data_IF_184314380157
#
_entry.id   IF_184314380157
#
_cell.length_a   1.000
_cell.length_b   1.000
_cell.length_c   1.000
_cell.angle_alpha   90.00
_cell.angle_beta   90.00
_cell.angle_gamma   90.00
#
_symmetry.space_group_name_H-M   'P 1'
#
loop_
_entity.id
_entity.type
_entity.pdbx_description
1 polymer ?
#
# COMPACT_ATOMS: atom_id res chain seq x y z
N UNK A 1 -35.62 10.88 9.12
CA UNK A 1 -34.72 10.60 8.07
C UNK A 1 -33.82 11.23 8.58
N UNK A 2 -32.32 10.36 9.37
CA UNK A 2 -30.94 10.93 9.46
C UNK A 2 -30.19 10.16 8.36
N UNK A 3 -30.20 11.15 7.32
CA UNK A 3 -28.75 11.27 6.98
C UNK A 3 -27.36 11.17 7.50
N UNK A 4 -26.65 9.56 7.41
CA UNK A 4 -25.52 9.26 7.49
C UNK A 4 -24.29 10.21 7.14
N UNK A 5 -23.35 10.75 7.77
CA UNK A 5 -22.23 11.06 7.37
C UNK A 5 -21.22 10.25 7.01
N UNK A 6 -20.83 10.13 5.83
CA UNK A 6 -19.71 9.14 5.63
C UNK A 6 -18.44 9.91 6.13
N UNK A 7 -17.49 8.92 7.15
CA UNK A 7 -16.71 9.13 8.25
C UNK A 7 -15.72 9.00 7.07
N UNK A 8 -14.77 10.25 6.77
CA UNK A 8 -13.24 10.65 6.09
C UNK A 8 -12.12 9.61 6.85
N UNK A 9 -12.27 8.07 6.13
CA UNK A 9 -10.98 7.59 6.31
C UNK A 9 -9.85 8.14 5.46
N UNK A 10 -8.61 8.13 6.10
CA UNK A 10 -7.06 8.52 5.46
C UNK A 10 -6.94 7.57 4.76
N UNK A 11 -7.05 8.25 3.00
CA UNK A 11 -6.83 7.17 2.34
C UNK A 11 -5.12 7.04 1.90
N UNK A 12 -4.91 6.67 2.37
CA UNK A 12 -2.77 6.05 1.70
C UNK A 12 -3.61 4.84 1.18
N UNK A 13 -3.71 5.39 -0.29
CA UNK A 13 -3.91 4.05 -1.66
C UNK A 13 -2.47 3.97 -2.23
N UNK A 14 -2.02 2.72 -1.84
CA UNK A 14 -0.89 2.40 -3.00
C UNK A 14 -1.86 1.84 -4.10
N UNK A 15 -1.02 2.35 -4.84
CA UNK A 15 -0.77 1.93 -6.53
C UNK A 15 -0.50 1.02 -7.34
N UNK A 16 -1.52 0.12 -7.76
CA UNK A 16 -1.05 -1.58 -8.00
C UNK A 16 -1.54 -1.64 -9.39
N UNK A 17 -0.29 -1.42 -10.23
CA UNK A 17 -0.45 -2.13 -11.57
C UNK A 17 0.26 -3.31 -12.30
N UNK A 18 -0.68 -4.19 -13.48
CA UNK A 18 -0.18 -5.18 -13.56
C UNK A 18 0.47 -5.42 -15.11
N UNK A 19 2.22 -5.69 -14.69
CA UNK A 19 2.67 -6.14 -16.02
C UNK A 19 2.91 -7.43 -16.06
N UNK A 20 2.30 -8.86 -16.37
CA UNK A 20 2.75 -9.97 -17.01
C UNK A 20 2.10 -10.83 -17.60
N UNK A 21 1.47 -9.84 -18.91
CA UNK A 21 0.40 -10.93 -20.03
C UNK A 21 1.48 -10.70 -21.06
N UNK A 22 2.35 -10.58 -21.73
CA UNK A 22 3.40 -9.98 -22.66
C UNK A 22 4.23 -11.01 -22.98
N UNK A 23 5.28 -12.04 -21.92
CA UNK A 23 6.28 -12.67 -22.06
C UNK A 23 5.72 -13.89 -22.68
N UNK A 24 4.17 -14.42 -23.12
CA UNK A 24 4.08 -16.17 -23.42
C UNK A 24 3.79 -16.45 -25.03
N UNK A 25 4.08 -15.47 -25.91
CA UNK A 25 3.98 -15.13 -27.63
C UNK A 25 5.24 -15.90 -28.14
N UNK A 26 6.32 -15.80 -27.33
CA UNK A 26 7.57 -16.07 -28.54
C UNK A 26 8.74 -16.90 -27.74
N UNK A 27 8.62 -18.21 -27.14
CA UNK A 27 8.93 -19.45 -27.31
C UNK A 27 8.00 -20.49 -27.95
N UNK A 28 8.49 -20.63 -28.85
CA UNK A 28 8.31 -21.80 -30.17
C UNK A 28 7.66 -23.36 -29.12
N UNK A 29 6.66 -23.55 -29.11
CA UNK A 29 5.99 -24.89 -28.75
C UNK A 29 6.14 -26.11 -29.69
N UNK A 30 6.66 -26.44 -29.21
CA UNK A 30 7.25 -27.66 -30.04
C UNK A 30 7.38 -29.16 -28.70
N UNK A 31 5.98 -28.95 -28.28
CA UNK A 31 5.43 -29.46 -27.88
C UNK A 31 3.96 -30.53 -28.62
N UNK A 32 4.40 -31.60 -29.56
CA UNK A 32 3.39 -32.54 -29.66
C UNK A 32 2.10 -33.17 -28.69
N UNK A 33 1.54 -31.67 -27.73
CA UNK A 33 0.17 -31.87 -27.78
C UNK A 33 -1.01 -31.20 -28.01
N UNK A 34 -2.14 -31.73 -27.71
CA UNK A 34 -3.37 -31.09 -27.75
C UNK A 34 -3.87 -30.07 -27.36
N UNK A 35 -4.44 -28.84 -28.35
CA UNK A 35 -4.25 -27.74 -27.37
C UNK A 35 -4.79 -27.83 -26.18
N UNK A 36 -4.43 -26.90 -25.34
CA UNK A 36 -4.82 -27.13 -23.74
C UNK A 36 -6.20 -26.54 -23.27
N UNK A 37 -7.04 -27.23 -22.72
CA UNK A 37 -8.05 -26.81 -22.08
C UNK A 37 -8.22 -25.72 -21.78
N UNK A 38 -9.21 -24.81 -21.84
CA UNK A 38 -9.38 -23.44 -21.17
C UNK A 38 -10.45 -23.15 -20.26
N UNK A 39 -10.56 -22.45 -19.43
CA UNK A 39 -11.70 -22.54 -17.90
C UNK A 39 -11.65 -20.97 -17.54
N UNK A 40 -12.83 -20.24 -17.57
CA UNK A 40 -13.14 -19.13 -16.60
C UNK A 40 -13.61 -19.23 -15.31
N UNK A 41 -12.32 -19.46 -14.31
CA UNK A 41 -13.31 -19.99 -12.76
C UNK A 41 -12.58 -18.74 -11.58
N UNK A 42 -14.05 -18.84 -11.05
CA UNK A 42 -13.91 -17.79 -10.00
C UNK A 42 -14.30 -18.31 -8.61
N UNK A 43 -14.64 -17.58 -7.62
CA UNK A 43 -14.16 -17.46 -6.41
C UNK A 43 -15.23 -18.99 -5.83
N UNK A 44 -16.60 -19.31 -6.67
CA UNK A 44 -17.31 -20.32 -6.63
C UNK A 44 -16.58 -21.95 -6.36
N UNK A 45 -15.37 -21.55 -7.03
CA UNK A 45 -14.68 -22.72 -7.59
C UNK A 45 -15.18 -23.44 -8.84
N UNK A 46 -14.84 -24.26 -9.68
CA UNK A 46 -15.37 -25.06 -10.83
C UNK A 46 -14.68 -26.42 -11.16
N UNK A 47 -14.62 -26.68 -12.08
CA UNK A 47 -13.69 -27.71 -12.85
C UNK A 47 -13.46 -27.50 -14.69
N UNK A 48 -12.38 -28.49 -14.43
CA UNK A 48 -11.72 -28.41 -16.03
C UNK A 48 -11.20 -29.72 -16.50
N UNK A 49 -11.85 -30.10 -17.59
CA UNK A 49 -11.30 -31.92 -17.74
C UNK A 49 -10.48 -31.74 -19.03
N UNK A 50 -9.13 -32.21 -19.06
CA UNK A 50 -8.43 -32.50 -20.89
C UNK A 50 -8.25 -33.63 -20.89
N UNK A 51 -8.20 -34.10 -22.19
CA UNK A 51 -8.22 -35.48 -22.47
C UNK A 51 -6.46 -35.49 -23.00
N UNK A 52 -5.75 -36.37 -21.92
CA UNK A 52 -4.60 -37.07 -22.47
C UNK A 52 -4.59 -38.05 -24.14
N UNK A 53 -3.14 -38.10 -24.17
CA UNK A 53 -2.95 -39.37 -24.99
C UNK A 53 -3.49 -40.74 -24.39
N UNK A 54 -3.86 -41.42 -25.21
CA UNK A 54 -3.93 -43.11 -24.33
C UNK A 54 -5.66 -43.37 -23.60
N UNK A 55 -6.42 -42.50 -23.81
CA UNK A 55 -7.53 -42.21 -23.26
C UNK A 55 -7.26 -42.19 -21.50
N UNK A 56 -6.34 -41.24 -21.48
CA UNK A 56 -6.23 -40.66 -19.69
C UNK A 56 -6.70 -39.50 -20.43
N UNK A 57 -8.14 -38.85 -18.75
CA UNK A 57 -8.43 -38.13 -18.65
C UNK A 57 -8.35 -37.51 -17.54
N UNK A 58 -7.34 -36.39 -17.86
CA UNK A 58 -7.08 -35.45 -16.63
C UNK A 58 -8.70 -34.52 -16.06
N UNK A 59 -8.49 -34.68 -14.86
CA UNK A 59 -9.56 -33.70 -14.11
C UNK A 59 -8.87 -32.58 -13.33
N UNK A 60 -9.10 -31.17 -13.02
CA UNK A 60 -8.76 -30.69 -12.41
C UNK A 60 -10.23 -29.52 -11.57
N UNK A 61 -10.35 -30.22 -9.83
CA UNK A 61 -11.29 -29.62 -9.09
C UNK A 61 -11.22 -28.62 -8.23
N UNK A 62 -11.07 -27.82 -8.56
CA UNK A 62 -11.05 -26.52 -7.88
C UNK A 62 -12.07 -25.99 -6.86
N UNK A 63 -11.90 -25.95 -5.61
CA UNK A 63 -12.77 -25.91 -4.71
C UNK A 63 -13.18 -24.41 -4.90
N UNK A 64 -14.42 -24.02 -3.65
CA UNK A 64 -15.06 -22.78 -3.57
C UNK A 64 -14.00 -21.94 -2.75
N UNK A 65 -13.99 -20.54 -3.07
CA UNK A 65 -13.01 -19.56 -2.50
C UNK A 65 -11.40 -20.29 -1.85
N UNK A 66 -11.19 -21.11 -3.55
CA UNK A 66 -9.74 -21.49 -4.00
C UNK A 66 -8.91 -20.13 -4.36
N UNK A 67 -10.14 -19.26 -5.51
CA UNK A 67 -9.58 -18.18 -6.18
C UNK A 67 -10.40 -16.81 -5.71
N UNK A 68 -9.60 -15.71 -5.48
CA UNK A 68 -9.99 -14.78 -5.24
C UNK A 68 -10.89 -14.07 -6.22
N UNK A 69 -10.43 -13.79 -7.62
CA UNK A 69 -11.42 -13.01 -8.85
C UNK A 69 -11.10 -14.60 -9.74
N UNK A 70 -11.72 -14.17 -10.94
CA UNK A 70 -12.12 -15.12 -12.22
C UNK A 70 -11.19 -14.66 -12.76
N UNK A 71 -10.37 -16.24 -13.13
CA UNK A 71 -9.28 -16.28 -13.78
C UNK A 71 -9.38 -17.36 -15.27
N UNK A 72 -9.09 -17.19 -16.09
CA UNK A 72 -8.51 -17.92 -16.89
C UNK A 72 -7.69 -18.76 -16.62
N UNK A 73 -8.05 -20.15 -16.45
CA UNK A 73 -7.22 -21.24 -15.97
C UNK A 73 -7.02 -22.35 -17.45
N UNK A 74 -5.92 -22.32 -17.55
CA UNK A 74 -5.77 -23.70 -18.81
C UNK A 74 -4.87 -24.79 -18.36
N UNK A 75 -5.43 -25.86 -18.78
CA UNK A 75 -5.03 -27.80 -18.28
C UNK A 75 -4.28 -27.88 -19.78
N UNK A 76 -3.19 -27.84 -19.56
CA UNK A 76 -1.65 -28.37 -21.17
C UNK A 76 -1.82 -29.90 -20.74
N UNK A 77 -2.21 -30.93 -21.55
CA UNK A 77 -1.67 -32.34 -21.45
C UNK A 77 -0.40 -32.44 -21.80
N UNK A 78 0.66 -33.16 -21.39
CA UNK A 78 1.92 -33.17 -21.39
C UNK A 78 2.58 -34.60 -21.38
N UNK A 79 3.12 -35.27 -22.61
CA UNK A 79 3.44 -36.42 -22.95
C UNK A 79 4.89 -36.81 -22.76
N UNK A 80 5.69 -35.82 -22.51
CA UNK A 80 6.80 -36.01 -21.80
C UNK A 80 7.86 -34.59 -21.31
N UNK A 81 8.73 -34.40 -20.21
CA UNK A 81 8.94 -33.40 -19.88
C UNK A 81 10.62 -33.80 -20.10
N UNK A 82 11.33 -32.24 -19.83
CA UNK A 82 12.91 -32.64 -19.74
C UNK A 82 13.33 -33.12 -18.33
N UNK A 83 14.74 -33.80 -18.36
CA UNK A 83 15.35 -34.02 -17.04
C UNK A 83 14.83 -34.77 -16.25
N UNK A 84 13.86 -35.42 -17.08
CA UNK A 84 13.56 -36.78 -16.17
C UNK A 84 14.24 -37.85 -16.55
N UNK A 85 14.42 -38.60 -15.13
CA UNK A 85 15.71 -40.01 -15.45
C UNK A 85 15.26 -41.08 -16.35
N UNK A 86 16.14 -41.32 -17.34
CA UNK A 86 15.94 -41.90 -18.43
C UNK A 86 15.14 -42.84 -17.99
N UNK A 87 14.87 -44.26 -17.07
CA UNK A 87 14.15 -44.92 -16.84
C UNK A 87 13.13 -44.96 -16.33
N UNK A 88 12.59 -43.24 -15.78
CA UNK A 88 10.85 -43.38 -15.76
C UNK A 88 10.43 -42.64 -17.26
N UNK A 89 9.29 -42.91 -17.01
CA UNK A 89 8.49 -42.88 -18.18
C UNK A 89 6.87 -42.41 -17.66
N UNK A 90 6.62 -41.23 -18.07
CA UNK A 90 5.89 -40.04 -17.37
C UNK A 90 4.40 -40.94 -18.61
N UNK A 91 3.80 -40.94 -17.58
CA UNK A 91 1.95 -42.27 -17.75
C UNK A 91 0.98 -41.27 -18.06
N UNK A 92 1.14 -40.32 -17.28
CA UNK A 92 -0.19 -38.62 -17.82
C UNK A 92 0.54 -37.59 -16.78
N UNK A 93 0.70 -36.36 -17.67
CA UNK A 93 0.78 -35.62 -16.96
C UNK A 93 0.02 -33.95 -17.71
N UNK A 94 -0.11 -32.87 -16.51
CA UNK A 94 -0.60 -31.77 -17.05
C UNK A 94 0.40 -30.34 -16.77
N UNK A 95 0.48 -29.58 -17.41
CA UNK A 95 0.87 -28.12 -17.12
C UNK A 95 -0.03 -27.36 -17.03
N UNK A 96 -0.31 -26.56 -15.78
CA UNK A 96 -1.30 -25.25 -15.60
C UNK A 96 -0.65 -24.12 -15.99
N UNK A 97 -2.19 -23.47 -16.49
CA UNK A 97 -1.80 -21.90 -16.15
C UNK A 97 -2.69 -21.36 -15.82
N UNK A 98 -2.19 -20.07 -15.11
CA UNK A 98 -1.13 -19.32 -15.25
C UNK A 98 0.00 -20.01 -14.11
N UNK A 99 1.38 -20.03 -15.08
CA UNK A 99 2.05 -20.62 -14.35
C UNK A 99 2.91 -19.93 -12.94
N UNK A 100 2.94 -20.96 -11.82
CA UNK A 100 3.24 -20.18 -10.39
C UNK A 100 1.69 -19.65 -9.41
N UNK A 101 0.19 -19.67 -10.38
CA UNK A 101 -0.59 -19.31 -9.51
C UNK A 101 -1.33 -19.96 -8.41
N UNK A 102 -0.99 -19.27 -7.14
CA UNK A 102 -0.71 -19.33 -5.63
C UNK A 102 -2.36 -20.08 -5.57
N UNK A 103 -2.67 -21.23 -4.71
CA UNK A 103 -4.51 -21.41 -4.77
C UNK A 103 -4.66 -21.11 -3.03
N UNK A 104 -5.60 -20.72 -2.91
CA UNK A 104 -6.08 -20.25 -1.63
C UNK A 104 -6.81 -21.51 -0.92
N UNK A 105 -6.96 -22.79 -1.38
CA UNK A 105 -7.40 -23.70 -1.11
C UNK A 105 -7.14 -25.12 -2.35
N UNK A 106 -5.92 -25.93 -1.71
CA UNK A 106 -5.70 -26.96 -2.55
C UNK A 106 -6.91 -27.27 -3.41
N UNK A 107 -6.45 -27.38 -5.14
CA UNK A 107 -7.31 -28.17 -6.27
C UNK A 107 -6.82 -29.58 -6.05
N UNK A 108 -7.85 -29.93 -6.62
CA UNK A 108 -7.23 -31.77 -6.92
C UNK A 108 -7.68 -31.94 -8.25
N UNK A 109 -6.57 -32.21 -8.53
CA UNK A 109 -6.02 -33.21 -9.94
C UNK A 109 -6.57 -34.54 -10.01
N UNK A 110 -7.44 -35.41 -10.51
CA UNK A 110 -7.59 -36.46 -10.89
C UNK A 110 -6.98 -36.87 -12.21
N UNK A 111 -6.46 -37.84 -11.83
CA UNK A 111 -5.59 -38.62 -13.22
C UNK A 111 -6.10 -40.11 -13.51
N UNK A 112 -7.29 -39.90 -14.14
CA UNK A 112 -7.48 -41.56 -14.88
C UNK A 112 -7.30 -42.33 -16.14
N UNK A 113 -6.30 -43.48 -15.79
CA UNK A 113 -5.21 -44.44 -16.49
C UNK A 113 -5.28 -45.24 -16.77
N UNK A 114 -5.38 -46.52 -17.44
CA UNK A 114 -5.00 -47.69 -17.38
C UNK A 114 -3.64 -48.05 -16.75
N UNK A 115 -2.75 -46.89 -16.45
CA UNK A 115 -1.34 -47.15 -16.06
C UNK A 115 -1.10 -46.60 -15.14
N UNK A 116 -2.16 -46.83 -13.94
CA UNK A 116 -2.31 -46.31 -12.75
C UNK A 116 -1.34 -47.45 -12.05
N UNK A 117 -1.33 -48.56 -12.41
CA UNK A 117 -0.46 -49.46 -11.06
C UNK A 117 0.62 -49.28 -11.96
N UNK A 118 1.30 -49.44 -10.22
CA UNK A 118 3.19 -48.36 -9.89
C UNK A 118 3.40 -47.29 -10.69
N UNK A 119 2.45 -46.61 -10.93
CA UNK A 119 2.97 -45.05 -11.40
C UNK A 119 2.92 -44.26 -9.70
N UNK A 120 3.73 -43.28 -9.89
CA UNK A 120 3.78 -42.28 -8.76
C UNK A 120 4.11 -40.98 -8.92
N UNK A 121 3.58 -40.35 -8.27
CA UNK A 121 3.25 -38.85 -9.03
C UNK A 121 4.76 -38.12 -8.79
N UNK A 122 4.73 -36.94 -9.74
CA UNK A 122 5.78 -35.93 -10.05
C UNK A 122 5.31 -34.57 -10.32
N UNK A 123 6.18 -33.67 -9.37
CA UNK A 123 5.90 -32.11 -9.66
C UNK A 123 7.11 -31.99 -10.10
N UNK A 124 6.86 -30.13 -10.89
CA UNK A 124 7.69 -29.77 -12.15
C UNK A 124 7.66 -28.67 -12.10
N UNK A 125 8.08 -27.53 -12.33
CA UNK A 125 7.84 -26.28 -12.72
C UNK A 125 8.27 -26.23 -14.77
N UNK A 126 7.95 -25.36 -15.30
CA UNK A 126 8.19 -25.09 -16.62
C UNK A 126 7.72 -26.52 -17.31
N UNK A 127 9.25 -26.19 -18.63
CA UNK A 127 9.41 -27.50 -19.01
C UNK A 127 10.11 -28.57 -18.52
N UNK A 128 10.03 -28.97 -17.35
CA UNK A 128 10.64 -30.01 -16.46
C UNK A 128 11.63 -29.90 -15.49
N UNK A 129 11.97 -28.80 -15.13
CA UNK A 129 12.53 -28.06 -13.92
C UNK A 129 12.52 -28.49 -12.41
N UNK A 130 13.18 -28.83 -11.47
CA UNK A 130 12.93 -28.88 -10.24
C UNK A 130 12.36 -30.32 -9.98
N UNK A 131 12.34 -31.65 -10.73
CA UNK A 131 11.45 -32.53 -10.43
C UNK A 131 11.32 -33.04 -9.35
N UNK A 132 10.69 -33.73 -8.66
CA UNK A 132 10.14 -34.15 -7.27
C UNK A 132 9.22 -35.06 -7.34
N UNK A 133 9.39 -36.01 -6.57
CA UNK A 133 8.49 -37.08 -5.90
C UNK A 133 6.99 -35.97 -5.53
N UNK A 134 6.12 -36.12 -5.29
CA UNK A 134 4.54 -35.63 -5.09
C UNK A 134 3.84 -36.39 -4.39
N UNK A 135 3.06 -35.88 -3.68
CA UNK A 135 1.88 -36.45 -2.72
C UNK A 135 0.41 -36.90 -3.95
N UNK A 136 0.87 -37.82 -3.60
CA UNK A 136 -0.41 -38.61 -4.35
C UNK A 136 -1.46 -40.24 -3.77
N UNK A 137 -2.87 -39.86 -3.75
CA UNK A 137 -3.25 -41.16 -3.02
C UNK A 137 -4.04 -41.78 -4.44
N UNK A 138 -4.11 -43.01 -4.40
CA UNK A 138 -4.45 -44.11 -5.50
C UNK A 138 -5.55 -44.81 -5.01
N UNK A 139 -7.04 -44.69 -6.02
CA UNK A 139 -8.12 -45.95 -6.03
C UNK A 139 -8.35 -46.42 -7.27
N UNK A 140 -7.83 -47.99 -7.11
CA UNK A 140 -7.94 -48.58 -8.85
C UNK A 140 -7.22 -48.13 -9.76
N UNK A 141 -7.76 -47.45 -10.91
CA UNK A 141 -7.13 -46.55 -12.01
C UNK A 141 -6.97 -45.32 -12.00
N UNK A 142 -7.63 -44.24 -10.94
CA UNK A 142 -7.67 -43.39 -10.70
C UNK A 142 -6.52 -43.15 -9.77
N UNK A 143 -5.62 -41.68 -10.07
CA UNK A 143 -4.44 -41.44 -8.98
C UNK A 143 -5.04 -39.82 -8.75
N UNK A 144 -5.13 -39.62 -7.48
CA UNK A 144 -5.63 -38.15 -6.70
C UNK A 144 -3.94 -37.45 -6.44
N UNK A 145 -4.05 -36.27 -6.61
CA UNK A 145 -3.04 -35.17 -6.13
C UNK A 145 -3.22 -33.93 -5.84
N UNK A 146 -3.08 -33.50 -5.02
CA UNK A 146 -3.63 -32.04 -4.38
C UNK A 146 -2.74 -30.51 -4.90
N UNK A 147 -3.26 -30.17 -5.91
CA UNK A 147 -2.94 -28.86 -6.32
C UNK A 147 -2.50 -27.51 -5.69
N UNK A 148 -1.81 -27.14 -4.85
CA UNK A 148 -1.62 -26.32 -4.37
C UNK A 148 -1.12 -24.70 -4.77
N UNK A 149 -0.39 -24.97 -6.20
CA UNK A 149 -0.28 -23.98 -6.89
C UNK A 149 -0.19 -24.68 -8.32
N UNK A 150 -0.29 -23.54 -9.40
CA UNK A 150 0.10 -24.38 -10.42
C UNK A 150 1.37 -24.08 -11.07
N UNK A 151 1.79 -25.40 -11.94
CA UNK A 151 3.00 -25.76 -12.06
C UNK A 151 2.74 -26.91 -12.91
N UNK A 152 3.77 -27.73 -13.59
CA UNK A 152 3.55 -28.73 -13.98
C UNK A 152 3.44 -30.13 -12.52
N UNK A 153 2.14 -31.50 -13.10
CA UNK A 153 2.08 -32.30 -11.76
C UNK A 153 1.74 -33.13 -13.48
N UNK A 154 2.00 -34.93 -12.17
CA UNK A 154 1.52 -36.06 -13.40
C UNK A 154 1.85 -37.16 -12.43
N UNK A 155 1.72 -37.97 -13.31
CA UNK A 155 2.18 -39.70 -12.87
C UNK A 155 3.67 -40.32 -13.77
N UNK A 156 3.91 -41.01 -12.98
CA UNK A 156 5.02 -41.65 -13.59
C UNK A 156 5.31 -42.95 -13.89
N UNK A 157 5.77 -43.75 -14.33
CA UNK A 157 5.89 -45.44 -13.94
C UNK A 157 7.02 -45.93 -14.52
N UNK A 158 8.03 -46.67 -13.73
CA UNK A 158 9.67 -46.94 -13.76
C UNK A 158 9.97 -47.52 -12.91
N UNK A 159 11.13 -48.56 -12.88
CA UNK A 159 11.73 -49.41 -11.59
C UNK A 159 11.69 -48.76 -9.86
N UNK A 160 11.69 -49.46 -9.33
CA UNK A 160 11.79 -48.64 -7.96
C UNK A 160 13.47 -47.89 -8.22
N UNK A 161 15.09 -48.52 -8.39
CA UNK A 161 15.94 -47.55 -8.39
C UNK A 161 15.80 -46.85 -9.37
N UNK A 162 15.20 -46.61 -10.41
CA UNK A 162 15.10 -45.00 -11.32
C UNK A 162 14.99 -44.32 -10.46
N UNK A 163 14.13 -44.38 -9.05
CA UNK A 163 13.19 -43.08 -8.80
C UNK A 163 14.77 -42.87 -7.53
N UNK A 164 15.39 -43.19 -6.89
CA UNK A 164 16.71 -43.09 -6.47
C UNK A 164 17.46 -41.42 -6.57
N UNK A 165 17.39 -40.83 -7.44
CA UNK A 165 17.71 -39.74 -8.63
C UNK A 165 16.67 -38.53 -8.26
N UNK A 166 15.11 -39.20 -7.78
CA UNK A 166 14.45 -38.26 -7.61
C UNK A 166 13.92 -37.87 -6.34
N UNK A 167 14.23 -36.49 -5.89
CA UNK A 167 13.90 -35.68 -4.47
C UNK A 167 12.68 -36.46 -3.85
N UNK A 168 12.08 -36.63 -2.75
CA UNK A 168 10.85 -36.59 -2.03
C UNK A 168 10.23 -35.14 -2.39
N UNK A 169 8.69 -34.99 -1.96
CA UNK A 169 8.20 -33.76 -1.70
C UNK A 169 9.32 -32.88 -0.30
N UNK A 170 9.37 -34.07 0.30
CA UNK A 170 10.06 -33.35 1.44
C UNK A 170 11.50 -32.80 1.48
N UNK A 171 12.37 -34.00 0.77
CA UNK A 171 13.75 -33.03 0.32
C UNK A 171 13.38 -32.19 -0.71
N UNK A 172 12.82 -32.01 -1.33
CA UNK A 172 12.76 -31.13 -1.97
C UNK A 172 12.25 -29.37 -1.49
N UNK A 173 11.26 -29.49 -0.88
CA UNK A 173 10.90 -28.14 0.51
C UNK A 173 11.73 -28.28 1.21
N UNK A 174 12.39 -28.58 1.44
CA UNK A 174 14.14 -28.82 2.27
C UNK A 174 15.07 -27.93 1.69
N UNK A 175 15.37 -28.59 0.52
CA UNK A 175 16.28 -27.40 0.12
C UNK A 175 15.70 -26.40 -0.81
N UNK A 176 14.39 -25.98 -0.81
CA UNK A 176 13.97 -24.55 -1.24
C UNK A 176 14.04 -24.09 0.04
N UNK A 177 13.70 -24.25 1.01
CA UNK A 177 13.54 -23.84 2.31
C UNK A 177 15.08 -23.42 2.50
N UNK A 178 16.33 -24.10 2.13
CA UNK A 178 17.19 -23.32 2.57
C UNK A 178 18.28 -22.55 1.34
N UNK A 179 17.62 -23.10 0.37
CA UNK A 179 18.10 -22.34 -0.83
C UNK A 179 17.35 -20.48 -0.77
N UNK A 180 16.51 -20.30 -0.86
CA UNK A 180 15.58 -19.31 -0.88
C UNK A 180 14.88 -18.72 0.34
N UNK A 181 13.99 -19.47 0.97
CA UNK A 181 13.46 -18.74 2.60
C UNK A 181 14.58 -18.50 3.35
N UNK A 182 15.49 -19.38 4.05
CA UNK A 182 16.10 -19.08 5.06
C UNK A 182 17.32 -17.45 4.54
N UNK A 183 17.87 -17.53 3.41
CA UNK A 183 19.06 -16.71 3.14
C UNK A 183 17.74 -15.37 3.13
N UNK A 184 17.03 -14.77 2.35
CA UNK A 184 16.53 -14.28 2.54
C UNK A 184 15.78 -13.84 3.74
N UNK A 185 15.31 -13.91 4.88
CA UNK A 185 14.91 -14.24 6.02
C UNK A 185 15.90 -13.75 6.35
N UNK A 186 17.20 -14.00 6.42
CA UNK A 186 18.43 -13.93 7.32
C UNK A 186 18.91 -12.52 7.05
N UNK A 187 19.11 -12.30 5.71
CA UNK A 187 19.07 -10.77 5.02
C UNK A 187 18.30 -9.95 5.72
N UNK A 188 16.77 -10.37 5.80
CA UNK A 188 16.08 -9.24 6.72
C UNK A 188 16.30 -8.78 7.29
N UNK A 189 16.58 -9.80 8.30
CA UNK A 189 17.63 -9.10 9.72
C UNK A 189 18.23 -7.72 9.71
N UNK A 190 18.59 -7.24 8.86
CA UNK A 190 19.97 -6.43 8.24
C UNK A 190 19.46 -5.35 7.27
N UNK A 191 18.70 -5.84 6.44
CA UNK A 191 17.99 -5.41 5.20
C UNK A 191 16.64 -5.16 5.26
N UNK A 192 15.95 -4.00 5.69
CA UNK A 192 14.69 -4.19 6.28
C UNK A 192 14.36 -4.03 4.57
N UNK A 193 14.19 -3.17 3.79
CA UNK A 193 14.00 -3.61 2.32
C UNK A 193 13.66 -4.91 1.86
N UNK A 194 14.59 -5.73 2.26
CA UNK A 194 14.05 -7.15 1.95
C UNK A 194 13.00 -7.66 2.78
N UNK A 195 12.11 -7.10 3.91
CA UNK A 195 11.19 -7.97 4.66
C UNK A 195 10.05 -7.94 4.16
N UNK A 196 9.60 -7.21 3.03
CA UNK A 196 8.45 -7.78 2.39
C UNK A 196 8.41 -9.20 1.52
N UNK A 197 9.49 -9.25 0.81
CA UNK A 197 10.11 -10.32 0.19
C UNK A 197 9.87 -11.55 0.73
N UNK A 198 10.93 -11.49 2.06
CA UNK A 198 11.00 -12.50 3.16
C UNK A 198 9.95 -12.69 3.63
N UNK A 199 9.13 -12.30 4.47
CA UNK A 199 7.40 -12.54 4.44
C UNK A 199 6.57 -13.47 3.75
N UNK A 200 6.88 -13.15 2.69
CA UNK A 200 6.01 -13.39 1.52
C UNK A 200 6.77 -15.06 0.90
N UNK A 201 7.92 -15.20 0.96
CA UNK A 201 9.22 -16.37 0.66
C UNK A 201 8.42 -17.31 1.51
N UNK A 202 8.65 -16.57 3.23
CA UNK A 202 8.43 -17.62 4.01
C UNK A 202 6.98 -18.31 4.49
N UNK A 203 5.64 -17.49 4.05
CA UNK A 203 4.53 -17.76 4.54
C UNK A 203 4.15 -18.53 3.13
N UNK A 204 4.49 -18.33 1.90
CA UNK A 204 4.58 -19.07 0.66
C UNK A 204 4.88 -20.73 0.85
N UNK A 205 6.18 -20.48 1.34
CA UNK A 205 6.66 -21.79 1.79
C UNK A 205 5.51 -22.70 2.87
N UNK A 206 5.53 -22.05 3.87
CA UNK A 206 5.08 -22.55 5.23
C UNK A 206 3.20 -22.99 4.73
N UNK A 207 3.03 -22.38 3.70
CA UNK A 207 1.38 -22.39 2.81
C UNK A 207 1.38 -23.80 2.50
N UNK A 208 2.34 -24.18 1.21
CA UNK A 208 2.96 -25.48 0.48
C UNK A 208 3.07 -26.13 1.38
N UNK A 209 3.71 -26.32 2.38
CA UNK A 209 3.79 -27.30 3.63
C UNK A 209 2.65 -28.07 4.04
N UNK A 210 1.66 -27.18 4.57
CA UNK A 210 0.70 -27.80 5.28
C UNK A 210 -0.87 -28.09 4.08
N UNK A 211 -0.57 -27.26 2.72
CA UNK A 211 -1.73 -27.85 1.92
C UNK A 211 -0.99 -29.18 1.59
N UNK A 212 -0.02 -29.56 1.37
CA UNK A 212 0.69 -30.94 1.18
C UNK A 212 0.27 -31.84 2.38
N UNK A 213 -0.16 -30.94 3.56
CA UNK A 213 -0.30 -32.38 4.74
C UNK A 213 1.20 -33.01 5.30
N UNK A 214 2.01 -31.71 5.28
CA UNK A 214 3.37 -32.35 5.43
C UNK A 214 4.03 -31.46 6.93
N UNK A 215 3.10 -30.77 7.26
CA UNK A 215 3.28 -29.72 8.57
C UNK A 215 4.28 -30.13 9.97
N UNK A 216 3.73 -31.93 10.01
CA UNK A 216 4.79 -32.85 11.25
C UNK A 216 6.21 -32.85 10.84
N UNK A 217 6.68 -33.13 9.13
CA UNK A 217 7.80 -33.46 8.84
C UNK A 217 8.68 -31.87 8.89
N UNK A 218 8.35 -30.57 9.28
CA UNK A 218 8.95 -29.48 9.26
C UNK A 218 8.96 -28.72 10.04
N UNK A 219 8.30 -29.15 11.69
CA UNK A 219 8.60 -28.81 13.02
C UNK A 219 9.71 -27.25 12.99
N UNK A 220 10.60 -28.08 12.42
CA UNK A 220 12.14 -27.53 12.66
C UNK A 220 12.24 -26.05 11.81
N UNK A 221 11.84 -26.10 10.71
CA UNK A 221 12.22 -24.93 9.90
C UNK A 221 11.04 -24.33 10.21
N UNK A 222 9.82 -24.60 10.52
CA UNK A 222 8.64 -23.43 10.93
C UNK A 222 8.68 -22.91 12.17
N UNK A 223 9.45 -23.43 13.00
CA UNK A 223 9.93 -22.86 14.60
C UNK A 223 11.04 -21.43 14.09
N UNK A 224 11.80 -22.09 13.58
CA UNK A 224 13.06 -20.94 13.08
C UNK A 224 12.44 -20.08 11.81
N UNK A 225 11.40 -19.84 11.66
CA UNK A 225 10.80 -18.94 10.57
C UNK A 225 10.32 -18.28 12.00
N UNK A 226 9.28 -19.03 12.79
CA UNK A 226 8.43 -18.01 13.90
C UNK A 226 9.44 -17.17 14.72
N UNK A 227 10.54 -17.96 14.94
CA UNK A 227 12.13 -17.09 15.74
C UNK A 227 12.32 -16.11 14.64
N UNK A 228 12.33 -16.05 13.67
CA UNK A 228 13.01 -15.08 12.64
C UNK A 228 12.29 -13.73 12.36
N UNK A 229 10.45 -13.85 12.29
CA UNK A 229 9.55 -12.85 12.07
C UNK A 229 9.47 -11.69 12.83
N UNK A 230 9.33 -12.10 14.47
CA UNK A 230 9.71 -10.75 15.29
C UNK A 230 10.48 -9.90 14.90
N UNK A 231 11.84 -10.67 14.60
CA UNK A 231 13.18 -9.75 14.41
C UNK A 231 13.10 -8.97 13.19
N UNK A 232 12.35 -9.35 12.40
CA UNK A 232 12.41 -8.98 10.84
C UNK A 232 11.45 -8.00 11.02
N UNK A 233 10.24 -8.17 11.87
CA UNK A 233 9.00 -6.39 11.69
C UNK A 233 10.27 -5.82 12.54
N UNK A 234 10.65 -5.88 13.43
CA UNK A 234 11.58 -5.15 14.53
C UNK A 234 12.53 -4.48 14.03
N UNK A 235 13.62 -5.00 13.07
CA UNK A 235 14.31 -4.63 12.05
C UNK A 235 13.48 -3.41 11.01
N UNK A 236 12.40 -4.21 10.55
CA UNK A 236 11.89 -2.97 9.30
C UNK A 236 11.51 -1.56 10.00
N UNK A 237 10.78 -1.95 11.48
CA UNK A 237 10.05 -1.21 12.00
C UNK A 237 11.04 0.24 12.76
N UNK A 238 11.97 -0.27 13.00
CA UNK A 238 13.05 0.34 13.74
C UNK A 238 13.99 1.43 12.92
N UNK A 239 14.42 0.59 11.38
CA UNK A 239 14.59 1.56 10.34
C UNK A 239 13.52 2.42 9.79
N UNK A 240 12.30 1.86 9.71
CA UNK A 240 11.38 2.69 9.39
C UNK A 240 10.79 4.11 9.99
N UNK A 241 11.34 4.21 11.38
CA UNK A 241 11.03 4.99 12.72
C UNK A 241 12.46 5.95 12.39
N UNK A 242 13.69 5.43 11.70
CA UNK A 242 15.09 6.10 11.93
C UNK A 242 14.67 7.35 10.67
N UNK A 243 14.00 6.31 9.24
CA UNK A 243 14.36 7.00 8.03
C UNK A 243 13.21 8.70 8.16
N UNK A 244 12.14 8.09 9.51
CA UNK A 244 10.99 8.88 9.23
C UNK A 244 11.33 10.33 10.34
N UNK A 245 12.12 9.99 11.31
CA UNK A 245 12.92 10.89 12.08
C UNK A 245 13.93 11.25 11.15
N UNK A 246 14.46 11.37 9.65
CA UNK A 246 14.93 12.18 8.50
C UNK A 246 14.01 12.25 7.66
N UNK A 247 12.90 12.43 8.09
CA UNK A 247 12.12 13.40 7.26
C UNK A 247 11.24 13.05 6.07
N UNK A 248 11.27 11.38 6.03
CA UNK A 248 11.04 10.14 5.55
C UNK A 248 9.59 10.21 5.48
N UNK A 249 8.32 10.74 5.33
CA UNK A 249 7.11 10.94 5.54
C UNK A 249 6.34 9.37 5.05
N UNK A 250 6.94 9.05 3.60
CA UNK A 250 6.62 7.49 2.85
C UNK A 250 6.65 6.10 4.21
N UNK A 251 7.93 6.18 5.54
CA UNK A 251 7.83 5.36 6.35
C UNK A 251 6.74 5.04 7.40
N UNK A 252 5.78 6.24 7.34
CA UNK A 252 4.65 5.95 8.02
C UNK A 252 3.60 5.10 7.72
N UNK A 253 3.23 5.18 6.69
CA UNK A 253 2.19 4.15 5.76
C UNK A 253 3.07 2.76 6.15
N UNK A 254 4.30 2.86 5.82
CA UNK A 254 5.14 1.43 6.09
C UNK A 254 4.99 0.87 7.20
N UNK A 255 4.87 1.58 8.50
CA UNK A 255 4.85 1.68 9.69
C UNK A 255 3.54 0.61 10.11
N UNK A 256 2.39 1.44 10.03
CA UNK A 256 1.09 0.97 9.64
C UNK A 256 1.08 -0.41 8.86
N UNK A 257 1.79 -0.52 8.01
CA UNK A 257 1.60 -2.14 7.24
C UNK A 257 2.30 -3.11 8.42
N UNK A 258 3.40 -2.71 8.57
CA UNK A 258 4.00 -3.64 9.74
C UNK A 258 3.55 -3.85 10.99
N UNK A 259 2.33 -3.01 11.96
CA UNK A 259 0.99 -2.82 12.48
C UNK A 259 0.31 -3.84 12.49
N UNK A 260 -0.17 -3.84 11.07
CA UNK A 260 -1.40 -4.96 10.54
C UNK A 260 -1.05 -5.84 10.72
N UNK A 261 0.43 -6.14 9.97
CA UNK A 261 1.22 -7.28 9.65
C UNK A 261 1.29 -8.31 10.95
N UNK A 262 1.81 -7.64 12.17
CA UNK A 262 1.96 -8.11 13.35
C UNK A 262 1.00 -8.05 14.28
N UNK A 263 -0.35 -7.49 13.80
CA UNK A 263 -1.71 -8.02 14.81
C UNK A 263 -2.19 -9.21 14.17
N UNK A 264 -2.04 -9.29 12.95
CA UNK A 264 -2.60 -10.55 12.17
C UNK A 264 -2.06 -11.85 12.83
N UNK A 265 -1.12 -11.73 12.81
CA UNK A 265 0.28 -12.74 12.99
C UNK A 265 0.51 -13.18 14.49
N UNK A 266 -0.49 -12.38 15.48
CA UNK A 266 -0.12 -12.21 17.03
C UNK A 266 1.45 -12.34 17.44
N UNK A 267 2.33 -11.14 16.48
CA UNK A 267 3.86 -11.17 16.72
C UNK A 267 3.67 -9.94 17.33
N UNK A 268 4.77 -9.93 18.09
CA UNK A 268 4.85 -8.53 19.78
C UNK A 268 6.11 -7.81 19.16
N UNK A 269 6.60 -6.61 18.63
CA UNK A 269 7.56 -5.78 18.58
C UNK A 269 7.79 -5.71 20.24
N UNK A 270 8.87 -5.68 20.12
CA UNK A 270 9.75 -4.68 21.37
C UNK A 270 9.47 -3.30 21.55
N UNK A 271 9.37 -2.66 22.87
CA UNK A 271 8.97 -0.84 22.95
C UNK A 271 8.01 -0.61 22.30
N UNK A 272 8.07 0.50 21.62
CA UNK A 272 6.67 1.36 21.44
C UNK A 272 6.17 0.69 20.11
N UNK A 273 4.74 0.60 20.10
CA UNK A 273 4.20 -0.26 18.95
C UNK A 273 4.56 0.82 17.67
N UNK A 274 3.71 0.23 16.21
CA UNK A 274 4.27 0.78 15.32
C UNK A 274 3.62 1.89 14.68
N UNK A 275 2.35 1.91 15.11
CA UNK A 275 1.05 3.01 15.43
C UNK A 275 1.56 3.63 16.40
N UNK A 276 2.34 3.91 17.53
CA UNK A 276 2.90 5.04 18.19
C UNK A 276 4.15 5.97 17.94
N UNK A 277 4.88 5.01 17.01
CA UNK A 277 5.85 5.49 16.15
C UNK A 277 5.41 6.38 14.65
N UNK A 278 4.53 5.56 14.16
CA UNK A 278 3.68 6.01 13.38
C UNK A 278 3.23 7.64 13.62
N UNK A 279 2.59 8.08 14.53
CA UNK A 279 1.82 8.78 15.47
C UNK A 279 3.12 9.72 15.95
N UNK A 280 4.21 10.17 16.68
CA UNK A 280 5.56 10.32 16.32
C UNK A 280 6.26 10.69 15.38
N UNK A 281 5.73 10.05 14.19
CA UNK A 281 6.49 10.55 13.08
C UNK A 281 5.48 11.53 12.54
N UNK A 282 4.23 10.95 11.94
CA UNK A 282 3.38 12.37 12.31
C UNK A 282 3.27 13.54 12.47
N UNK A 283 3.95 14.38 13.19
CA UNK A 283 3.95 15.95 13.39
C UNK A 283 4.04 16.96 12.48
N UNK A 284 3.53 18.21 12.80
CA UNK A 284 3.85 18.92 11.86
C UNK A 284 3.82 20.32 12.06
N UNK A 285 4.48 21.55 11.72
CA UNK A 285 4.08 22.50 11.72
C UNK A 285 3.53 23.48 10.80
N UNK A 286 2.34 24.42 10.75
CA UNK A 286 2.18 25.01 9.60
C UNK A 286 2.50 26.61 10.33
N UNK A 287 3.44 26.91 9.41
CA UNK A 287 4.07 28.49 9.32
C UNK A 287 3.04 29.42 8.59
N UNK A 288 2.47 30.18 8.87
CA UNK A 288 1.49 30.72 8.19
C UNK A 288 1.55 32.68 8.47
N UNK A 289 1.76 33.10 7.22
CA UNK A 289 2.33 34.55 6.86
C UNK A 289 1.51 35.46 5.74
N UNK A 290 0.55 36.08 6.06
CA UNK A 290 -0.30 36.29 4.83
C UNK A 290 -0.11 38.35 5.10
N UNK A 291 -0.67 39.08 3.79
CA UNK A 291 -0.42 40.56 4.11
C UNK A 291 -1.65 40.49 3.04
N UNK A 292 -2.17 42.32 3.58
CA UNK A 292 -3.90 42.33 3.14
C UNK A 292 -3.26 43.72 2.76
N UNK A 293 -4.07 44.12 1.43
CA UNK A 293 -4.02 45.61 1.51
C UNK A 293 -5.14 46.01 0.45
N UNK A 294 -6.01 46.84 1.51
CA UNK A 294 -7.37 47.58 0.87
C UNK A 294 -7.10 48.82 0.24
N UNK A 295 -7.20 48.85 -0.97
CA UNK A 295 -7.49 50.36 -1.49
C UNK A 295 -8.61 50.88 -1.39
N UNK A 296 -8.57 51.54 -0.44
CA UNK A 296 -10.07 52.18 -0.16
C UNK A 296 -10.72 52.80 -1.08
N UNK A 297 -10.13 54.26 -1.33
CA UNK A 297 -10.22 55.28 -2.82
C UNK A 297 -8.79 55.48 -2.72
N UNK A 298 -8.57 55.95 -4.18
CA UNK A 298 -7.21 56.29 -4.63
C UNK A 298 -5.95 56.74 -3.98
N UNK A 299 -6.91 57.34 -3.22
CA UNK A 299 -5.58 58.23 -2.42
C UNK A 299 -5.25 57.44 -0.63
N UNK A 300 -5.98 56.64 -0.43
CA UNK A 300 -5.63 55.72 0.86
C UNK A 300 -5.83 54.30 0.69
N UNK A 301 -5.00 53.78 1.53
CA UNK A 301 -4.61 52.46 1.86
C UNK A 301 -4.61 51.87 2.79
N UNK A 302 -5.29 50.81 3.44
CA UNK A 302 -5.30 49.80 4.61
C UNK A 302 -4.52 48.83 4.16
N UNK A 303 -3.54 48.52 5.31
CA UNK A 303 -2.79 47.33 5.28
C UNK A 303 -2.44 46.55 6.53
N UNK A 304 -2.59 45.26 6.56
CA UNK A 304 -2.71 44.29 7.30
C UNK A 304 -1.30 42.96 7.42
N UNK A 305 -0.50 42.94 8.25
CA UNK A 305 0.31 42.07 8.47
C UNK A 305 0.13 40.77 9.68
N UNK A 306 0.14 39.71 9.32
CA UNK A 306 -0.25 38.44 10.15
C UNK A 306 0.48 37.43 10.50
N UNK A 307 1.10 36.77 11.23
CA UNK A 307 1.55 35.64 11.42
C UNK A 307 1.28 34.80 12.70
N UNK A 308 1.51 33.07 11.88
CA UNK A 308 1.12 32.18 13.22
C UNK A 308 2.03 31.22 12.89
N UNK A 309 2.72 30.06 13.94
CA UNK A 309 3.23 29.01 13.69
C UNK A 309 2.20 28.29 14.78
N UNK A 310 1.22 27.47 13.98
CA UNK A 310 0.30 26.17 14.22
C UNK A 310 0.75 24.68 14.37
N UNK A 311 0.69 24.25 15.37
CA UNK A 311 1.36 23.15 15.76
C UNK A 311 0.34 22.04 15.19
N UNK A 312 0.50 20.88 14.90
CA UNK A 312 -0.38 19.95 14.20
C UNK A 312 -0.51 18.81 14.64
N UNK A 313 -1.02 18.44 15.61
CA UNK A 313 -1.64 17.17 16.00
C UNK A 313 -2.33 16.03 15.32
N UNK A 314 -1.75 14.59 14.87
CA UNK A 314 -2.78 13.51 14.47
C UNK A 314 -3.51 13.30 14.86
N UNK A 315 -4.89 12.32 14.95
CA UNK A 315 -5.63 12.08 15.96
C UNK A 315 -5.41 10.58 15.92
N UNK A 316 -6.08 10.47 17.14
CA UNK A 316 -5.65 8.90 17.85
C UNK A 316 -5.86 7.59 16.59
N UNK A 317 -6.61 7.94 16.07
CA UNK A 317 -7.14 7.05 14.78
C UNK A 317 -6.84 7.29 13.45
N UNK A 318 -5.37 8.19 13.49
CA UNK A 318 -5.00 8.74 12.25
C UNK A 318 -6.09 9.06 11.69
N UNK A 319 -6.76 9.27 11.68
CA UNK A 319 -7.95 10.37 10.14
C UNK A 319 -8.11 11.49 10.19
N UNK A 320 -7.60 12.06 11.23
CA UNK A 320 -7.31 13.78 11.14
C UNK A 320 -6.15 14.22 11.46
N UNK A 321 -5.19 15.26 11.27
CA UNK A 321 -4.20 16.54 11.55
C UNK A 321 -5.42 17.60 11.01
N UNK A 322 -4.88 18.04 12.73
CA UNK A 322 -5.98 19.49 13.30
C UNK A 322 -4.66 20.32 14.22
N UNK A 323 -5.19 21.45 14.14
CA UNK A 323 -4.13 22.19 15.29
C UNK A 323 -4.50 23.90 15.08
N UNK A 324 -4.16 24.77 16.13
CA UNK A 324 -4.60 25.82 16.18
C UNK A 324 -3.49 26.96 16.81
N UNK A 325 -3.70 28.40 16.22
CA UNK A 325 -2.68 28.76 17.09
C UNK A 325 -2.92 30.56 17.35
N UNK A 326 -3.36 31.50 18.41
CA UNK A 326 -3.37 32.72 17.89
C UNK A 326 -2.45 33.31 17.29
N UNK A 327 -3.32 34.64 16.20
CA UNK A 327 -2.76 35.12 15.26
C UNK A 327 -2.12 36.33 16.04
N UNK A 328 -0.81 36.51 15.46
CA UNK A 328 -0.07 37.66 15.74
C UNK A 328 0.27 38.73 15.19
N UNK A 329 -0.26 40.20 15.31
CA UNK A 329 -0.82 41.00 14.32
C UNK A 329 1.02 41.62 14.41
N UNK A 330 1.35 41.53 13.11
CA UNK A 330 3.59 42.09 13.34
C UNK A 330 3.25 43.44 12.55
N UNK A 331 2.41 44.14 11.87
CA UNK A 331 1.94 45.25 11.28
C UNK A 331 0.69 45.65 10.15
N UNK A 332 0.88 46.28 9.78
CA UNK A 332 -0.48 47.66 9.29
C UNK A 332 -0.56 49.14 9.48
N UNK A 333 -1.61 49.42 8.81
CA UNK A 333 -1.79 50.29 9.28
C UNK A 333 -2.76 51.50 8.13
N UNK A 334 -2.92 52.50 7.92
CA UNK A 334 -3.66 53.14 6.91
C UNK A 334 -2.89 54.22 6.36
N UNK A 335 -3.36 54.60 5.59
CA UNK A 335 -1.90 55.74 4.53
C UNK A 335 -1.97 57.37 5.42
N UNK A 336 -3.23 57.43 5.96
CA UNK A 336 -3.59 58.92 6.74
C UNK A 336 -3.19 58.48 8.22
N UNK A 337 -3.00 57.31 9.02
CA UNK A 337 -3.08 57.27 9.88
C UNK A 337 -1.79 56.30 10.96
N UNK A 338 -2.07 56.76 11.90
CA UNK A 338 -0.94 55.87 12.92
C UNK A 338 -0.28 54.72 12.01
N UNK A 339 0.57 53.49 12.68
CA UNK A 339 0.56 52.54 12.55
C UNK A 339 -0.18 51.45 13.24
N UNK A 340 -1.04 50.61 12.85
CA UNK A 340 -1.61 49.72 13.02
C UNK A 340 -0.99 49.04 14.54
N UNK A 341 -1.79 48.97 15.89
CA UNK A 341 -1.62 48.09 16.82
C UNK A 341 -2.49 47.01 17.29
N UNK A 342 -2.45 46.10 16.96
CA UNK A 342 -3.02 44.78 16.99
C UNK A 342 -2.89 43.70 17.83
N UNK A 343 -4.12 42.48 17.68
CA UNK A 343 -3.83 41.11 18.59
C UNK A 343 -5.01 40.43 18.11
N UNK A 344 -4.81 39.02 17.70
CA UNK A 344 -5.60 38.32 17.48
C UNK A 344 -6.65 38.36 18.31
N UNK A 345 -7.86 38.58 18.01
CA UNK A 345 -9.12 37.83 18.91
C UNK A 345 -9.79 36.27 18.55
N UNK A 346 -9.68 36.01 17.46
CA UNK A 346 -10.22 34.28 17.42
C UNK A 346 -8.14 33.43 16.68
N UNK A 347 -8.25 32.53 16.83
CA UNK A 347 -7.17 31.74 16.69
C UNK A 347 -7.47 31.30 15.08
N UNK A 348 -5.65 30.88 14.20
CA UNK A 348 -6.07 30.59 12.87
C UNK A 348 -6.23 28.75 13.25
N UNK A 349 -7.41 28.25 12.92
CA UNK A 349 -7.56 26.81 13.50
C UNK A 349 -7.70 26.01 11.69
N UNK A 350 -6.25 25.35 11.92
CA UNK A 350 -6.72 24.02 11.22
C UNK A 350 -7.29 22.65 11.06
N UNK A 351 -8.78 22.68 10.30
CA UNK A 351 -9.28 22.22 10.92
C UNK A 351 -9.17 20.53 10.33
N UNK A 352 -8.32 20.32 8.81
CA UNK A 352 -7.87 19.50 8.77
C UNK A 352 -6.70 19.88 7.41
N UNK A 353 -5.78 18.79 7.37
CA UNK A 353 -4.57 18.49 6.96
C UNK A 353 -4.48 17.10 6.34
N UNK A 354 -5.03 17.55 4.90
CA UNK A 354 -5.01 15.70 4.29
C UNK A 354 -3.01 15.68 3.44
N UNK A 355 -2.55 14.92 3.46
CA UNK A 355 -1.41 14.84 3.23
C UNK A 355 -1.36 13.36 1.91
N UNK A 356 -1.55 13.64 0.76
CA UNK A 356 -1.71 12.50 -0.06
C UNK A 356 -0.11 11.90 -1.00
N UNK A 357 0.20 11.25 -0.15
CA UNK A 357 1.52 10.44 -0.76
C UNK A 357 1.53 10.13 -2.12
N UNK A 358 0.73 9.58 -2.99
CA UNK A 358 0.39 8.83 -3.86
C UNK A 358 1.46 8.97 -5.04
N UNK A 359 1.66 7.74 -5.76
CA UNK A 359 2.59 7.38 -6.58
C UNK A 359 3.15 8.13 -7.81
N UNK A 360 2.32 9.11 -7.89
CA UNK A 360 2.24 10.00 -9.41
C UNK A 360 2.38 11.26 -8.95
N UNK A 361 2.16 11.80 -7.81
CA UNK A 361 2.15 13.55 -7.50
C UNK A 361 2.15 13.18 -5.99
N UNK A 362 2.50 13.92 -4.61
CA UNK A 362 2.27 14.25 -3.69
C UNK A 362 1.38 15.01 -3.70
N UNK A 363 0.25 15.64 -3.09
CA UNK A 363 -0.87 16.27 -2.80
C UNK A 363 -1.08 16.74 -1.63
N UNK A 364 -1.61 18.21 -1.27
CA UNK A 364 -1.47 18.37 0.44
C UNK A 364 -3.11 19.39 -0.09
N UNK A 365 -4.00 19.09 0.69
CA UNK A 365 -4.78 20.26 1.02
C UNK A 365 -5.63 20.39 2.84
N UNK A 366 -5.35 21.86 2.87
CA UNK A 366 -5.61 22.54 4.21
C UNK A 366 -7.29 23.57 4.57
N UNK A 367 -7.46 22.44 5.19
CA UNK A 367 -9.16 23.16 5.64
C UNK A 367 -8.93 23.80 6.90
N UNK A 368 -8.82 25.09 6.67
CA UNK A 368 -8.53 25.79 7.82
C UNK A 368 -10.01 27.22 8.02
N UNK A 369 -10.12 27.82 9.27
CA UNK A 369 -10.54 29.15 9.62
C UNK A 369 -9.62 30.17 9.59
N UNK A 370 -9.23 30.98 8.93
CA UNK A 370 -7.91 31.87 9.19
C UNK A 370 -7.99 32.97 10.42
N UNK A 371 -8.77 32.68 11.19
CA UNK A 371 -9.01 33.36 12.21
C UNK A 371 -9.33 35.05 12.46
N UNK A 372 -9.35 35.67 13.45
CA UNK A 372 -9.78 36.75 13.59
C UNK A 372 -8.47 37.86 14.40
N UNK A 373 -8.21 38.89 14.33
CA UNK A 373 -7.38 40.26 14.44
C UNK A 373 -8.31 41.62 14.41
N UNK A 374 -8.38 41.82 15.88
CA UNK A 374 -8.81 43.41 16.26
C UNK A 374 -7.15 44.32 16.18
N UNK A 375 -7.43 45.53 15.22
CA UNK A 375 -6.51 46.24 14.99
C UNK A 375 -7.02 47.65 15.39
N UNK A 376 -6.10 48.72 15.65
CA UNK A 376 -6.21 50.06 15.91
C UNK A 376 -5.47 50.74 15.53
N UNK A 377 -6.11 52.23 14.82
CA UNK A 377 -4.64 53.02 14.27
C UNK A 377 -5.22 54.60 14.50
N UNK A 378 -4.61 55.28 14.83
CA UNK A 378 -5.26 56.55 15.57
C UNK A 378 -4.71 57.41 14.29
N UNK A 379 -6.01 58.19 13.84
CA UNK A 379 -6.33 58.84 12.41
C UNK A 379 -6.34 60.35 13.50
N UNK A 380 -5.02 61.55 13.49
CA UNK A 380 -5.33 62.60 14.44
C UNK A 380 -4.81 62.10 15.81
N UNK A 381 -5.83 63.05 16.92
CA UNK A 381 -6.05 62.37 17.99
C UNK A 381 -6.81 61.29 18.85
N UNK A 382 -7.68 60.71 17.76
CA UNK A 382 -9.08 59.94 18.11
C UNK A 382 -8.11 58.31 17.73
N UNK A 383 -7.88 57.40 18.73
CA UNK A 383 -7.74 55.76 18.14
C UNK A 383 -9.41 55.80 17.37
N UNK A 384 -9.17 54.61 16.85
CA UNK A 384 -10.11 54.32 15.41
C UNK A 384 -9.91 52.68 15.39
N UNK A 385 -10.87 51.69 15.41
CA UNK A 385 -10.66 50.24 15.21
C UNK A 385 -10.39 50.71 13.43
N UNK A 386 -9.31 49.52 13.40
CA UNK A 386 -8.88 49.23 11.76
C UNK A 386 -10.42 48.68 11.23
N UNK A 387 -10.92 49.26 10.77
CA UNK A 387 -12.37 48.69 9.80
C UNK A 387 -11.97 47.90 8.77
N UNK A 388 -10.80 47.56 8.19
CA UNK A 388 -10.33 46.59 7.20
C UNK A 388 -9.55 45.73 7.93
N UNK A 389 -10.64 44.85 8.76
CA UNK A 389 -9.81 43.47 9.47
C UNK A 389 -9.88 42.82 8.55
N UNK A 390 -8.37 41.92 9.08
CA UNK A 390 -8.22 40.62 8.30
C UNK A 390 -9.25 39.86 7.70
N UNK A 391 -9.95 39.58 8.36
CA UNK A 391 -10.85 38.21 8.47
C UNK A 391 -12.05 38.44 6.91
N UNK A 392 -13.04 39.77 7.28
CA UNK A 392 -13.77 40.69 6.13
C UNK A 392 -12.60 40.13 4.52
N UNK A 393 -11.61 40.66 4.56
CA UNK A 393 -10.58 40.71 3.31
C UNK A 393 -10.20 39.41 2.48
N UNK A 394 -10.09 38.46 3.53
CA UNK A 394 -9.79 37.22 3.26
C UNK A 394 -10.82 36.48 3.11
N UNK A 395 -12.02 36.74 3.61
CA UNK A 395 -13.23 36.11 3.42
C UNK A 395 -13.52 36.30 2.09
N UNK A 396 -13.66 37.56 1.40
CA UNK A 396 -14.07 38.03 0.43
C UNK A 396 -13.49 37.28 -0.45
N UNK A 397 -11.75 37.24 -0.60
CA UNK A 397 -10.73 36.91 -1.76
C UNK A 397 -11.01 35.54 -1.95
N UNK A 398 -11.31 34.88 -0.63
CA UNK A 398 -11.49 33.51 -0.96
C UNK A 398 -12.91 32.52 -1.20
N UNK A 399 -13.85 33.40 -1.31
CA UNK A 399 -15.32 32.61 -1.49
C UNK A 399 -15.49 32.21 -2.26
N UNK A 400 -14.51 31.22 -3.14
CA UNK A 400 -14.69 30.37 -4.00
C UNK A 400 -14.24 28.78 -3.60
N UNK A 401 -13.69 29.04 -2.01
CA UNK A 401 -12.88 28.06 -1.31
C UNK A 401 -13.26 27.96 -0.27
N UNK A 402 -14.81 28.27 -0.02
CA UNK A 402 -15.33 27.98 1.52
C UNK A 402 -16.97 27.21 0.62
N UNK A 403 -16.88 25.95 1.96
CA UNK A 403 -18.48 25.49 2.06
C UNK A 403 -19.28 26.56 2.27
N UNK A 404 -20.40 26.83 1.56
CA UNK A 404 -22.00 27.61 1.93
C UNK A 404 -21.42 28.18 3.42
N UNK A 405 -21.10 29.25 3.69
CA UNK A 405 -21.52 29.79 4.79
C UNK A 405 -20.42 30.52 5.28
N UNK A 406 -18.73 30.88 5.24
CA UNK A 406 -17.69 31.02 5.68
C UNK A 406 -16.96 30.25 6.53
N UNK A 407 -17.37 29.13 6.75
CA UNK A 407 -16.98 28.21 8.22
C UNK A 407 -15.85 27.82 7.75
N UNK A 408 -15.41 26.78 6.83
CA UNK A 408 -13.68 27.13 6.59
C UNK A 408 -13.85 26.95 5.25
N UNK A 409 -12.59 27.20 4.81
CA UNK A 409 -11.54 27.77 3.66
C UNK A 409 -10.95 26.18 3.34
N UNK A 410 -10.54 25.88 2.07
CA UNK A 410 -10.08 24.89 1.57
C UNK A 410 -9.07 24.81 0.41
N UNK A 411 -7.55 24.50 1.27
CA UNK A 411 -6.50 25.74 0.03
C UNK A 411 -5.82 24.11 -0.40
N UNK A 412 -6.03 24.09 -1.68
CA UNK A 412 -5.05 22.90 -2.41
C UNK A 412 -3.97 23.46 -3.25
N UNK A 413 -3.31 22.57 -4.24
CA UNK A 413 -2.38 23.30 -4.74
C UNK A 413 -0.83 23.83 -4.58
N UNK A 414 -0.59 23.10 -3.48
CA UNK A 414 0.32 23.16 -2.64
C UNK A 414 1.91 22.89 -3.85
N UNK A 415 2.94 23.08 -3.53
CA UNK A 415 4.24 23.03 -4.19
C UNK A 415 4.77 21.61 -2.63
N UNK A 416 4.85 20.40 -3.84
CA UNK A 416 5.54 19.72 -2.55
C UNK A 416 7.16 19.76 -2.89
N UNK A 417 7.88 19.52 -1.78
CA UNK A 417 9.44 19.92 -1.53
C UNK A 417 9.84 18.80 -1.10
N UNK A 418 9.78 18.18 -0.55
CA UNK A 418 10.07 16.91 0.96
C UNK A 418 11.39 16.74 1.48
N UNK A 419 11.19 16.10 2.36
CA UNK A 419 12.53 16.21 3.60
C UNK A 419 11.42 17.23 4.86
N UNK A 420 12.62 18.14 5.72
CA UNK A 420 11.84 18.64 6.22
C UNK A 420 11.23 19.84 6.43
N UNK A 421 11.29 20.37 5.08
CA UNK A 421 9.69 21.50 4.65
C UNK A 421 9.16 20.78 3.49
N UNK A 422 7.62 19.95 4.14
CA UNK A 422 7.16 19.38 3.23
C UNK A 422 6.99 19.76 2.04
N UNK A 423 5.76 20.85 2.73
CA UNK A 423 5.16 21.82 1.05
C UNK A 423 5.06 23.00 1.57
N UNK A 424 4.77 23.94 -0.11
CA UNK A 424 5.19 25.28 0.53
C UNK A 424 3.87 25.85 -0.28
N UNK A 425 3.06 26.58 -0.05
CA UNK A 425 2.05 27.76 -0.82
C UNK A 425 2.11 29.30 -1.10
N UNK A 426 2.62 29.63 -2.18
CA UNK A 426 2.56 31.20 -1.77
C UNK A 426 1.50 31.87 -3.14
N UNK A 427 0.86 32.58 -2.75
CA UNK A 427 0.01 33.77 -3.55
C UNK A 427 -0.19 34.70 -3.49
N UNK A 428 -0.64 35.38 -4.54
CA UNK A 428 -1.23 36.39 -4.76
C UNK A 428 -2.40 36.68 -5.30
N UNK A 429 -3.52 37.59 -4.61
CA UNK A 429 -4.56 37.67 -5.03
C UNK A 429 -5.35 39.17 -5.30
N UNK A 430 -5.98 39.46 -6.31
CA UNK A 430 -6.37 40.83 -6.55
C UNK A 430 -7.49 40.76 -7.19
N UNK A 431 -8.63 41.45 -5.95
CA UNK A 431 -10.48 41.56 -6.62
C UNK A 431 -10.63 42.78 -6.52
N UNK A 432 -11.48 43.41 -7.48
CA UNK A 432 -12.21 44.74 -7.21
C UNK A 432 -13.19 44.53 -5.93
N UNK A 433 -13.57 45.75 -4.96
CA UNK A 433 -14.45 45.71 -4.67
C UNK A 433 -15.94 45.83 -4.99
N UNK A 434 -16.89 45.25 -5.05
CA UNK A 434 -18.04 45.68 -5.76
C UNK A 434 -19.14 47.16 -5.35
N UNK A 435 -19.19 47.91 -6.79
CA UNK A 435 -19.80 48.79 -6.51
C UNK A 435 -18.83 49.84 -5.58
N UNK A 436 -17.68 50.14 -5.77
CA UNK A 436 -16.84 50.75 -5.06
C UNK A 436 -15.64 51.72 -5.95
N UNK A 437 -16.29 51.48 -7.18
CA UNK A 437 -15.28 52.41 -8.30
C UNK A 437 -14.05 51.28 -8.48
N UNK A 438 -13.19 52.17 -8.16
CA UNK A 438 -11.39 52.10 -7.83
C UNK A 438 -10.48 51.36 -7.04
N UNK A 439 -11.80 50.92 -5.97
CA UNK A 439 -11.80 49.94 -5.04
C UNK A 439 -11.35 48.71 -4.97
N UNK A 440 -10.22 48.15 -4.38
CA UNK A 440 -9.52 46.85 -4.67
C UNK A 440 -8.75 46.13 -3.35
N UNK A 441 -9.11 45.03 -3.00
CA UNK A 441 -8.62 43.89 -1.99
C UNK A 441 -7.26 43.20 -2.75
N UNK A 442 -6.41 43.13 -2.39
CA UNK A 442 -5.19 42.25 -2.47
C UNK A 442 -4.87 41.50 -1.34
N UNK A 443 -4.43 40.09 -1.50
CA UNK A 443 -3.28 39.50 -0.01
C UNK A 443 -2.71 39.05 -0.90
N UNK A 444 -1.44 38.46 -0.15
CA UNK A 444 -0.37 37.97 -0.15
C UNK A 444 0.16 36.85 0.69
N UNK A 445 -0.20 35.73 0.49
CA UNK A 445 -0.13 35.01 1.99
C UNK A 445 0.74 33.69 1.02
N UNK A 446 1.73 33.22 2.19
CA UNK A 446 2.62 32.26 2.30
C UNK A 446 2.21 31.32 3.39
N UNK A 447 2.45 29.98 3.12
CA UNK A 447 2.13 28.83 4.15
C UNK A 447 3.52 27.85 3.35
N UNK A 448 3.59 27.57 4.85
CA UNK A 448 5.11 26.74 4.66
C UNK A 448 4.61 25.36 6.17
N UNK A 449 4.48 24.44 5.22
CA UNK A 449 4.55 22.79 6.16
C UNK A 449 5.90 22.20 6.55
N UNK A 450 6.13 22.38 7.64
CA UNK A 450 7.43 21.87 8.11
C UNK A 450 6.56 20.19 8.78
N UNK A 451 7.59 19.19 8.39
CA UNK A 451 7.60 17.75 9.60
C UNK A 451 8.44 17.97 10.52
N UNK A 452 8.22 17.74 11.55
CA UNK A 452 8.67 17.66 13.07
C UNK A 452 8.35 16.78 13.91
N UNK A 453 8.88 15.54 13.66
CA UNK A 453 8.54 14.09 14.14
C UNK A 453 9.24 13.78 15.54
N UNK A 454 8.10 13.80 16.35
CA UNK A 454 9.21 13.50 17.84
C UNK A 454 10.20 12.42 18.00
N UNK A 455 11.24 12.86 18.74
CA UNK A 455 11.68 11.49 18.66
C UNK A 455 11.96 10.40 19.86
#
# INVERSE_FOLDING_TARGET
>A
MRKGSTIGSVRLRAGQEAAGAEAEERLGLAGRGRVGERASIGGAGGTITAQAARGTTLTLSIPAGALAEETEITLTPVSAMRGQPKKIRLAAGVQFGPEGLALAKAATLMVQTSRAAGARALAWYGLGKDISRYPSTRAGSQVKLRVVHFSGVGTAVGPGAAWNGVPTATTALRVRYAADVLPVMKRALRLDQVAGVALSSAFGWLRQVELLGLGGEFKAERAEILALLPKILQNALDKASDRCAAHDLTQAERMLKIERLAGLFGIHVAGASALERARRCLHFELDYYDSHTAVVIPSATADTHVTATVKLEVSSDLSRISGSATLQHVGGGHSACSPATGHGSQPLVVADLDIDLGASAPGVMLEMHPGMVESTVACGNSPSPNGYTYFPVFAFLHRAETDNGYASFKLGSWAWVGGATVATKTYERTEPVPNSGESSFTETTTLVLRHTPES
#
